data_IF_486667660158
#
_entry.id   IF_486667660158
#
_cell.length_a   1.000
_cell.length_b   1.000
_cell.length_c   1.000
_cell.angle_alpha   90.00
_cell.angle_beta   90.00
_cell.angle_gamma   90.00
#
_symmetry.space_group_name_H-M   'P 1'
#
loop_
_entity.id
_entity.type
_entity.pdbx_description
1 polymer ?
#
# COMPACT_ATOMS: atom_id res chain seq x y z
N UNK A 1 1.61 15.46 -21.00
CA UNK A 1 1.80 13.83 -20.95
C UNK A 1 1.00 13.67 -22.24
N UNK A 2 1.56 13.22 -23.54
CA UNK A 2 1.29 12.99 -24.59
C UNK A 2 1.08 11.46 -24.33
N UNK A 3 1.84 10.76 -23.59
CA UNK A 3 1.23 9.30 -23.03
C UNK A 3 0.25 9.13 -22.15
N UNK A 4 -0.85 7.83 -22.43
CA UNK A 4 -2.03 7.76 -21.49
C UNK A 4 -0.88 6.90 -20.18
N UNK A 5 -1.81 7.45 -19.19
CA UNK A 5 -1.09 6.44 -17.69
C UNK A 5 -1.88 5.52 -17.34
N UNK A 6 -1.46 4.56 -17.46
CA UNK A 6 -2.27 3.47 -17.07
C UNK A 6 -2.16 2.73 -15.43
N UNK A 7 -3.15 2.35 -15.07
CA UNK A 7 -3.32 1.87 -13.28
C UNK A 7 -3.66 0.25 -13.82
N UNK A 8 -2.76 -0.52 -13.13
CA UNK A 8 -2.86 -1.84 -12.97
C UNK A 8 -3.76 -2.12 -11.81
N UNK A 9 -4.78 -2.34 -11.47
CA UNK A 9 -5.63 -2.13 -10.10
C UNK A 9 -6.12 -3.78 -9.66
N UNK A 10 -5.64 -4.10 -8.42
CA UNK A 10 -6.07 -5.25 -7.73
C UNK A 10 -6.60 -5.13 -6.69
N UNK A 11 -8.00 -5.60 -6.37
CA UNK A 11 -9.00 -5.41 -5.20
C UNK A 11 -8.09 -5.93 -3.83
N UNK A 12 -8.15 -5.02 -2.68
CA UNK A 12 -7.80 -5.86 -1.24
C UNK A 12 -6.00 -5.00 -1.56
N UNK A 13 -5.78 -4.07 -2.72
CA UNK A 13 -3.91 -3.25 -2.28
C UNK A 13 -4.35 -2.42 -2.46
N UNK A 14 -2.80 -1.99 -2.48
CA UNK A 14 -2.34 -0.06 -2.19
C UNK A 14 -2.88 0.19 -3.33
N UNK A 15 -3.07 -0.40 -4.75
CA UNK A 15 -3.81 0.49 -5.76
C UNK A 15 -4.71 0.80 -5.84
N UNK A 16 -6.02 0.86 -4.68
CA UNK A 16 -6.98 1.35 -4.58
C UNK A 16 -6.40 3.13 -4.08
N UNK A 17 -5.73 3.35 -3.26
CA UNK A 17 -5.19 4.72 -2.64
C UNK A 17 -4.50 5.86 -4.35
N UNK A 18 -3.90 5.14 -5.12
CA UNK A 18 -3.67 5.69 -6.10
C UNK A 18 -4.74 5.69 -7.28
N UNK A 19 -5.64 4.95 -7.19
CA UNK A 19 -7.20 4.71 -7.77
C UNK A 19 -8.20 6.43 -7.11
N UNK A 20 -8.09 6.25 -5.86
CA UNK A 20 -8.59 7.12 -5.40
C UNK A 20 -8.01 8.68 -5.41
N UNK A 21 -6.62 8.78 -5.44
CA UNK A 21 -5.59 10.24 -6.00
C UNK A 21 -6.22 10.48 -7.36
N UNK A 22 -6.58 9.67 -8.18
CA UNK A 22 -6.46 9.72 -9.58
C UNK A 22 -7.96 10.71 -10.03
N UNK A 23 -8.62 9.60 -8.82
CA UNK A 23 -10.50 10.45 -9.44
C UNK A 23 -10.49 11.97 -8.61
N UNK A 24 -10.16 11.79 -7.02
CA UNK A 24 -9.73 13.35 -6.73
C UNK A 24 -9.60 14.51 -7.65
N UNK A 25 -8.05 14.11 -8.37
CA UNK A 25 -7.26 15.24 -9.12
C UNK A 25 -7.86 15.30 -10.20
N UNK A 26 -9.24 14.50 -10.63
CA UNK A 26 -9.84 13.96 -12.16
C UNK A 26 -9.18 13.92 -13.27
N UNK A 27 -7.83 13.13 -13.34
CA UNK A 27 -7.14 12.99 -13.28
C UNK A 27 -7.46 11.70 -14.66
N UNK A 28 -6.88 11.97 -16.44
CA UNK A 28 -7.34 11.07 -17.21
C UNK A 28 -6.37 9.78 -17.13
N UNK A 29 -6.79 8.39 -16.94
CA UNK A 29 -6.18 7.13 -17.16
C UNK A 29 -6.79 6.00 -17.75
N UNK A 30 -6.47 5.16 -18.19
CA UNK A 30 -7.13 3.70 -18.54
C UNK A 30 -6.40 2.87 -16.74
N UNK A 31 -7.65 2.04 -16.58
CA UNK A 31 -7.71 1.37 -15.59
C UNK A 31 -8.01 -0.26 -16.45
N UNK A 32 -6.38 -0.53 -15.45
CA UNK A 32 -6.39 -2.58 -16.00
C UNK A 32 -6.89 -3.43 -14.52
N UNK A 33 -8.17 -4.10 -14.18
CA UNK A 33 -8.48 -4.95 -13.66
C UNK A 33 -7.80 -6.08 -13.31
N UNK A 34 -7.41 -6.48 -12.08
CA UNK A 34 -6.31 -8.21 -12.09
C UNK A 34 -7.63 -8.98 -11.07
N UNK A 35 -7.90 -10.20 -11.17
CA UNK A 35 -8.51 -11.16 -10.39
C UNK A 35 -7.82 -11.51 -9.37
N UNK A 36 -8.12 -11.64 -8.32
CA UNK A 36 -7.37 -12.53 -7.36
C UNK A 36 -7.41 -14.31 -7.31
N UNK A 37 -6.99 -14.99 -7.17
CA UNK A 37 -7.24 -16.39 -7.87
C UNK A 37 -7.63 -16.71 -5.92
N UNK A 38 -8.76 -17.20 -6.01
CA UNK A 38 -9.66 -17.51 -4.64
C UNK A 38 -8.79 -18.64 -4.03
N UNK A 39 -8.23 -19.13 -4.19
CA UNK A 39 -7.31 -20.33 -3.51
C UNK A 39 -6.16 -19.43 -2.59
N UNK A 40 -5.16 -18.52 -3.49
CA UNK A 40 -3.97 -18.23 -2.77
C UNK A 40 -4.28 -16.64 -2.61
N UNK A 41 -5.00 -15.95 -2.70
CA UNK A 41 -5.42 -14.74 -2.67
C UNK A 41 -4.21 -13.94 -4.27
N UNK A 42 -3.27 -14.48 -4.51
CA UNK A 42 -2.46 -14.10 -5.61
C UNK A 42 -2.99 -13.20 -6.96
N UNK A 43 -2.22 -12.50 -7.98
CA UNK A 43 -2.71 -12.23 -9.05
C UNK A 43 -1.79 -12.54 -10.27
N UNK A 44 -1.63 -13.67 -10.37
CA UNK A 44 -0.12 -14.52 -11.44
C UNK A 44 -0.24 -13.59 -12.40
N UNK A 45 -1.12 -12.98 -13.19
CA UNK A 45 -1.41 -12.09 -14.37
C UNK A 45 -0.65 -10.99 -14.22
N UNK A 46 -0.26 -10.33 -12.79
CA UNK A 46 -0.10 -9.13 -12.76
C UNK A 46 1.15 -9.21 -13.37
N UNK A 47 2.17 -10.62 -13.08
CA UNK A 47 3.38 -10.53 -13.45
C UNK A 47 3.92 -9.57 -14.97
N UNK A 48 2.74 -9.52 -16.13
CA UNK A 48 3.05 -9.04 -16.88
C UNK A 48 3.32 -7.48 -16.82
N UNK A 49 2.88 -6.81 -16.41
CA UNK A 49 2.90 -5.50 -16.25
C UNK A 49 3.79 -5.03 -15.55
N UNK A 50 4.51 -6.14 -14.51
CA UNK A 50 5.80 -5.73 -13.27
C UNK A 50 6.41 -7.04 -13.23
N UNK A 51 7.59 -7.73 -13.48
CA UNK A 51 8.38 -9.05 -12.61
C UNK A 51 8.05 -9.35 -11.20
N UNK A 52 7.71 -7.97 -10.31
CA UNK A 52 7.25 -8.63 -8.82
C UNK A 52 6.32 -9.01 -8.71
N UNK A 53 5.23 -8.95 -9.87
CA UNK A 53 3.71 -9.58 -9.73
C UNK A 53 3.07 -9.16 -7.96
N UNK A 54 3.24 -7.98 -8.28
CA UNK A 54 2.90 -6.91 -6.88
C UNK A 54 1.82 -5.62 -6.63
N UNK A 55 0.74 -5.63 -6.75
CA UNK A 55 0.26 -4.11 -7.04
C UNK A 55 0.44 -3.03 -5.83
N UNK A 56 0.53 -1.48 -6.25
CA UNK A 56 -0.03 -1.29 -7.27
C UNK A 56 1.48 -1.25 -8.52
N UNK A 57 0.95 -1.40 -9.21
CA UNK A 57 1.95 -0.88 -10.98
C UNK A 57 1.13 0.30 -11.02
N UNK A 58 2.02 1.40 -12.60
CA UNK A 58 1.50 2.17 -13.07
C UNK A 58 2.57 2.29 -14.00
N UNK A 59 1.87 2.32 -15.42
CA UNK A 59 2.54 2.33 -16.99
C UNK A 59 2.07 3.64 -17.23
N UNK A 60 3.21 4.39 -18.11
CA UNK A 60 2.96 5.63 -19.23
C UNK A 60 3.98 5.82 -19.96
N UNK A 61 3.71 5.33 -21.43
CA UNK A 61 4.77 5.08 -22.11
C UNK A 61 5.53 3.79 -22.14
N UNK A 62 7.22 4.03 -21.42
CA UNK A 62 8.40 3.74 -21.59
C UNK A 62 8.06 3.17 -19.84
N UNK A 63 7.49 3.87 -18.93
CA UNK A 63 7.88 3.89 -17.25
C UNK A 63 6.94 3.03 -17.10
N UNK A 64 7.18 2.32 -16.23
CA UNK A 64 6.77 0.78 -15.18
C UNK A 64 7.08 1.68 -13.65
N UNK A 65 6.14 2.15 -12.97
CA UNK A 65 6.76 2.61 -11.36
C UNK A 65 5.97 1.25 -10.75
N UNK A 66 6.73 0.81 -9.72
CA UNK A 66 6.00 -0.24 -8.58
C UNK A 66 6.52 1.09 -7.75
N UNK A 67 5.54 0.61 -6.02
CA UNK A 67 5.59 1.63 -4.96
C UNK A 67 4.63 2.59 -5.24
N UNK A 68 3.51 2.47 -3.98
CA UNK A 68 2.69 3.20 -3.89
C UNK A 68 2.51 4.71 -3.55
N UNK A 69 3.57 4.77 -3.18
CA UNK A 69 4.14 6.35 -2.76
C UNK A 69 5.08 7.29 -3.49
N UNK A 70 6.06 6.56 -4.25
CA UNK A 70 6.22 6.82 -5.56
C UNK A 70 5.23 6.81 -6.85
N UNK A 71 4.85 6.66 -7.03
CA UNK A 71 3.27 6.69 -8.11
C UNK A 71 2.82 7.44 -7.87
N UNK A 72 1.96 7.98 -6.37
CA UNK A 72 1.14 9.03 -6.10
C UNK A 72 2.39 10.72 -6.12
N UNK A 73 3.24 10.39 -5.81
CA UNK A 73 4.41 11.68 -5.89
C UNK A 73 4.52 12.05 -7.24
N UNK A 74 4.81 10.86 -8.48
CA UNK A 74 4.78 11.08 -9.71
C UNK A 74 3.55 11.48 -10.32
N UNK A 75 2.38 11.21 -10.26
CA UNK A 75 1.16 11.82 -10.75
C UNK A 75 1.18 13.43 -10.08
N UNK A 76 1.17 13.59 -8.32
CA UNK A 76 1.34 14.88 -7.94
C UNK A 76 2.12 15.69 -8.69
N UNK A 77 3.54 15.68 -8.82
CA UNK A 77 4.28 16.39 -9.88
C UNK A 77 3.84 16.53 -11.15
N UNK A 78 3.33 15.94 -11.62
CA UNK A 78 2.77 15.74 -12.92
C UNK A 78 1.45 16.36 -13.28
N UNK A 79 0.58 16.72 -12.56
CA UNK A 79 -0.51 17.73 -11.72
C UNK A 79 -0.72 18.83 -11.86
N UNK A 80 -0.52 20.01 -12.73
CA UNK A 80 -0.72 21.42 -12.54
C UNK A 80 -1.54 21.93 -11.56
N UNK A 81 -1.63 22.46 -10.76
CA UNK A 81 -2.69 23.41 -9.70
C UNK A 81 -3.17 22.41 -8.87
N UNK A 82 -2.66 20.95 -8.50
CA UNK A 82 -3.43 20.05 -7.48
C UNK A 82 -2.95 20.29 -5.89
N UNK A 83 -3.55 20.58 -4.99
CA UNK A 83 -3.58 20.96 -4.07
C UNK A 83 -3.61 20.21 -2.66
N UNK A 84 -3.51 18.90 -3.01
CA UNK A 84 -3.26 17.28 -2.08
C UNK A 84 -2.10 17.57 -1.34
N UNK A 85 -0.87 18.27 -1.96
CA UNK A 85 0.70 18.42 -1.25
C UNK A 85 0.77 19.32 -0.82
N UNK A 86 1.16 20.06 0.49
CA UNK A 86 1.36 21.10 0.89
C UNK A 86 2.65 22.00 0.48
N UNK A 87 2.65 23.00 0.06
CA UNK A 87 4.13 23.62 -0.27
C UNK A 87 5.46 23.27 0.40
N UNK A 88 6.67 23.44 -0.50
CA UNK A 88 7.81 23.18 0.69
C UNK A 88 7.85 24.06 1.87
N UNK A 89 7.73 25.42 1.50
CA UNK A 89 7.58 25.85 2.91
C UNK A 89 6.47 26.20 3.07
N UNK A 90 5.61 25.87 3.50
CA UNK A 90 4.23 25.27 4.06
C UNK A 90 4.48 25.00 5.77
N UNK A 91 3.82 25.65 6.62
CA UNK A 91 4.03 24.95 7.75
C UNK A 91 3.26 23.25 8.15
N UNK A 92 2.52 23.30 7.47
CA UNK A 92 2.15 21.84 7.77
C UNK A 92 2.73 20.64 6.59
N UNK A 93 3.81 21.06 5.78
CA UNK A 93 4.48 20.22 5.51
C UNK A 93 5.10 19.33 5.68
N UNK A 94 5.74 19.62 7.10
CA UNK A 94 6.52 18.90 7.98
C UNK A 94 5.18 17.40 8.43
N UNK A 95 3.92 17.96 9.00
CA UNK A 95 3.57 17.19 9.21
C UNK A 95 2.61 15.95 8.19
N UNK A 96 2.77 16.38 6.63
CA UNK A 96 2.25 15.75 5.99
C UNK A 96 3.43 14.75 5.26
N UNK A 97 4.47 15.35 5.64
CA UNK A 97 5.82 14.25 5.11
C UNK A 97 5.38 13.32 6.72
N UNK A 98 5.58 13.46 7.45
CA UNK A 98 5.51 12.26 8.75
C UNK A 98 4.48 11.46 8.25
N UNK A 99 3.11 11.86 8.05
CA UNK A 99 2.19 11.14 7.50
C UNK A 99 2.40 9.93 6.99
N UNK A 100 2.95 10.86 5.47
CA UNK A 100 3.03 10.07 3.98
C UNK A 100 3.79 8.77 3.93
N UNK A 101 5.22 9.37 5.37
CA UNK A 101 6.11 8.23 5.16
C UNK A 101 5.53 7.01 6.15
N UNK A 102 5.03 7.89 7.49
CA UNK A 102 4.71 6.41 8.23
C UNK A 102 3.23 5.51 7.58
N UNK A 103 2.92 5.98 6.57
CA UNK A 103 1.79 4.92 6.05
C UNK A 103 2.49 3.80 5.65
N UNK A 104 3.67 3.98 4.88
CA UNK A 104 4.28 3.07 4.14
C UNK A 104 5.41 2.17 5.36
N UNK A 105 6.31 2.88 5.61
CA UNK A 105 7.60 2.59 6.18
C UNK A 105 7.03 2.36 8.18
N UNK A 106 5.87 2.55 8.55
CA UNK A 106 5.59 2.13 10.20
C UNK A 106 4.88 1.22 10.04
N UNK A 107 3.29 1.91 9.39
CA UNK A 107 1.72 0.66 9.41
C UNK A 107 1.55 -0.02 8.64
N UNK A 108 2.55 0.11 7.38
CA UNK A 108 2.29 -1.33 6.74
C UNK A 108 3.50 -2.31 7.32
N UNK A 109 4.29 -2.56 8.07
CA UNK A 109 5.06 -3.31 8.70
C UNK A 109 4.24 -4.27 9.73
N UNK A 110 3.45 -3.25 10.56
CA UNK A 110 2.43 -3.00 11.70
C UNK A 110 1.84 -3.96 11.26
N UNK A 111 0.85 -3.79 10.04
CA UNK A 111 -0.12 -4.48 9.79
C UNK A 111 0.35 -5.82 9.32
N UNK A 112 1.56 -6.26 8.78
CA UNK A 112 1.76 -7.31 8.09
C UNK A 112 2.29 -8.16 9.70
N UNK A 113 2.95 -7.77 10.55
CA UNK A 113 3.42 -8.36 11.35
C UNK A 113 2.04 -8.50 12.44
N UNK A 114 1.18 -8.05 12.30
CA UNK A 114 -0.23 -8.34 13.24
C UNK A 114 -0.89 -9.63 12.17
N UNK A 115 -1.44 -9.47 10.75
CA UNK A 115 -1.45 -10.61 9.93
C UNK A 115 -1.14 -11.58 10.06
N UNK A 116 0.26 -12.06 10.25
CA UNK A 116 1.23 -12.94 10.48
C UNK A 116 0.92 -13.66 11.35
N UNK A 117 1.22 -12.59 13.01
CA UNK A 117 1.16 -13.29 13.88
C UNK A 117 -0.65 -13.78 14.13
N UNK A 118 -2.07 -13.31 13.75
CA UNK A 118 -3.00 -13.89 14.01
C UNK A 118 -3.26 -14.90 12.86
N UNK A 119 -2.45 -15.26 11.79
CA UNK A 119 -2.50 -16.18 11.08
C UNK A 119 -1.98 -17.35 12.11
N UNK A 120 -0.83 -17.63 12.12
CA UNK A 120 -0.21 -18.23 13.21
C UNK A 120 -1.02 -18.42 14.31
N UNK A 121 -1.39 -17.75 15.20
CA UNK A 121 -2.29 -18.16 16.36
C UNK A 121 -3.39 -19.02 15.82
N UNK A 122 -4.07 -18.68 14.65
CA UNK A 122 -4.84 -19.85 13.99
C UNK A 122 -4.71 -21.05 13.75
N UNK A 123 -3.30 -21.26 13.32
CA UNK A 123 -2.86 -22.81 12.36
C UNK A 123 -2.06 -23.31 13.29
N UNK A 124 -2.48 -22.84 14.70
CA UNK A 124 -1.33 -23.81 15.80
C UNK A 124 -2.67 -24.97 16.41
N UNK A 125 -1.61 -25.90 16.29
CA UNK A 125 -3.12 -27.05 16.80
C UNK A 125 -3.08 -26.98 18.56
N UNK A 126 -4.27 -26.88 18.53
CA UNK A 126 -5.19 -26.63 19.73
C UNK A 126 -4.11 -27.10 21.58
N UNK A 127 -3.27 -28.00 21.43
CA UNK A 127 -2.57 -27.89 22.77
C UNK A 127 -1.31 -27.42 22.62
N UNK A 128 -0.79 -26.29 22.05
CA UNK A 128 0.65 -25.69 21.70
C UNK A 128 -0.50 -23.81 21.75
N UNK A 129 -1.47 -24.11 21.90
CA UNK A 129 -2.11 -22.35 21.72
C UNK A 129 -1.70 -21.72 23.33
N UNK A 130 -2.04 -22.85 24.48
CA UNK A 130 -1.77 -21.93 25.38
C UNK A 130 -0.26 -21.46 26.30
N UNK A 131 1.13 -22.11 25.80
CA UNK A 131 2.21 -21.25 25.38
C UNK A 131 2.46 -20.33 24.94
N UNK A 132 1.82 -20.24 23.81
CA UNK A 132 2.20 -19.27 22.27
C UNK A 132 1.72 -18.46 23.16
N UNK A 133 0.19 -18.24 23.89
CA UNK A 133 -0.36 -16.94 24.21
C UNK A 133 0.07 -16.27 25.30
N UNK A 134 1.13 -17.18 26.13
CA UNK A 134 1.99 -17.03 27.77
C UNK A 134 2.91 -16.37 27.08
N UNK A 135 3.59 -16.66 25.80
CA UNK A 135 4.73 -15.99 24.98
C UNK A 135 3.93 -14.30 24.40
N UNK A 136 3.36 -14.67 23.77
CA UNK A 136 2.72 -13.07 23.02
C UNK A 136 2.11 -12.66 23.89
N UNK A 137 1.39 -12.47 25.32
CA UNK A 137 1.10 -11.67 26.16
C UNK A 137 2.34 -10.69 26.84
N UNK A 138 3.25 -11.40 26.70
CA UNK A 138 4.17 -10.37 27.37
C UNK A 138 4.87 -9.52 26.15
N UNK A 139 5.00 -9.82 25.16
CA UNK A 139 4.94 -8.79 23.61
C UNK A 139 4.22 -7.87 23.41
N UNK A 140 2.88 -8.14 23.97
CA UNK A 140 1.23 -6.87 24.12
C UNK A 140 1.65 -6.25 25.28
N UNK A 141 1.92 -6.62 26.02
CA UNK A 141 2.08 -5.96 27.53
C UNK A 141 3.57 -4.52 27.57
N UNK A 142 4.70 -5.13 26.55
CA UNK A 142 5.55 -3.99 26.57
C UNK A 142 5.79 -3.37 25.80
N UNK A 143 4.38 -3.12 24.75
CA UNK A 143 3.98 -2.48 23.47
C UNK A 143 3.18 -1.40 23.30
N UNK A 144 2.49 -0.69 24.18
CA UNK A 144 1.44 -0.21 24.36
C UNK A 144 0.82 0.74 25.58
N UNK A 145 1.72 0.10 26.62
CA UNK A 145 1.48 0.85 27.94
C UNK A 145 1.84 2.43 28.57
N UNK A 146 2.82 2.99 27.16
CA UNK A 146 3.12 4.28 27.36
C UNK A 146 3.94 5.23 26.35
N UNK A 147 2.23 5.39 25.62
CA UNK A 147 2.08 6.38 24.46
C UNK A 147 0.51 7.37 25.09
#
# INVERSE_FOLDING_TARGET
MTDTLTLHHLEYSQSFRVLWMLEELQAPYDLVVYDRDARTMAAPTLQGALPMGTAPVMTCGDLALAESSAIMEFILDKTPGQNLRPEPDSPDRTRYLFWWHAAQGSMMPLQLMKTVTTISQKRLPFFMKPFVKLYTKGWTSCSFSRA
#
